data_IF_161793031095
#
_entry.id   IF_161793031095
#
_cell.length_a   1.000
_cell.length_b   1.000
_cell.length_c   1.000
_cell.angle_alpha   90.00
_cell.angle_beta   90.00
_cell.angle_gamma   90.00
#
_symmetry.space_group_name_H-M   'P 1'
#
loop_
_entity.id
_entity.type
_entity.pdbx_description
1 polymer ?
#
# COMPACT_ATOMS: atom_id res chain seq x y z
N UNK A 1 12.92 1.16 -14.69
CA UNK A 1 11.46 1.05 -14.14
C UNK A 1 10.79 2.29 -13.95
N UNK A 2 10.03 3.37 -14.78
CA UNK A 2 9.91 4.91 -14.46
C UNK A 2 8.22 4.38 -14.13
N UNK A 3 8.19 4.98 -12.64
CA UNK A 3 7.04 4.76 -12.12
C UNK A 3 6.20 5.93 -12.52
N UNK A 4 5.83 6.29 -13.78
CA UNK A 4 4.40 7.50 -13.87
C UNK A 4 3.52 7.51 -13.12
N UNK A 5 3.71 7.80 -12.04
CA UNK A 5 3.20 8.92 -10.48
C UNK A 5 1.57 9.45 -11.04
N UNK A 6 0.82 8.28 -11.49
CA UNK A 6 -0.08 8.69 -11.83
C UNK A 6 -1.45 8.29 -10.91
N UNK A 7 -1.31 10.07 -9.87
CA UNK A 7 -2.76 10.38 -8.98
C UNK A 7 -3.79 9.99 -8.99
N UNK A 8 -4.51 9.06 -7.93
CA UNK A 8 -5.72 9.01 -8.21
C UNK A 8 -6.53 9.51 -6.82
N UNK A 9 -7.04 10.64 -7.00
CA UNK A 9 -7.09 10.97 -5.64
C UNK A 9 -5.88 11.66 -4.70
N UNK A 10 -6.24 11.47 -3.73
CA UNK A 10 -4.91 11.31 -2.72
C UNK A 10 -3.43 10.88 -2.62
N UNK A 11 -3.77 9.74 -3.70
CA UNK A 11 -2.43 8.84 -3.78
C UNK A 11 -1.72 8.55 -4.93
N UNK A 12 -0.63 7.79 -5.13
CA UNK A 12 -0.54 6.87 -6.50
C UNK A 12 -1.37 5.71 -6.57
N UNK A 13 -1.82 5.59 -7.64
CA UNK A 13 -2.06 4.16 -8.38
C UNK A 13 -1.30 3.31 -8.18
N UNK A 14 -2.01 2.21 -7.49
CA UNK A 14 -0.93 0.70 -7.45
C UNK A 14 -2.00 -0.30 -7.31
N UNK A 15 -1.98 -1.42 -7.68
CA UNK A 15 -2.52 -2.85 -7.61
C UNK A 15 -1.70 -3.90 -7.35
N UNK A 16 -2.35 -5.25 -6.86
CA UNK A 16 -1.95 -5.86 -6.01
C UNK A 16 -1.63 -7.20 -7.25
N UNK A 17 -0.56 -7.95 -7.25
CA UNK A 17 -0.64 -9.02 -7.92
C UNK A 17 -0.25 -9.87 -7.48
N UNK A 18 -1.69 -10.95 -7.42
CA UNK A 18 -1.85 -12.42 -6.34
C UNK A 18 -1.99 -11.94 -5.38
N UNK A 19 -2.13 -11.06 -4.93
CA UNK A 19 -2.21 -10.70 -3.66
C UNK A 19 -4.16 -11.59 -3.01
N UNK A 20 -4.28 -12.18 -1.87
CA UNK A 20 -5.36 -12.56 -1.29
C UNK A 20 -6.25 -11.70 -0.39
N UNK A 21 -7.20 -11.82 -0.07
CA UNK A 21 -8.07 -11.08 0.75
C UNK A 21 -8.79 -9.58 0.73
N UNK A 22 -8.27 -8.53 1.45
CA UNK A 22 -8.42 -7.41 1.85
C UNK A 22 -7.56 -6.16 0.62
N UNK A 23 -6.13 -7.27 0.27
CA UNK A 23 -5.43 -6.92 -0.26
C UNK A 23 -6.03 -6.79 -1.92
N UNK A 24 -6.83 -7.41 -2.19
CA UNK A 24 -7.20 -7.53 -3.36
C UNK A 24 -8.32 -6.20 -3.59
N UNK A 25 -8.74 -5.61 -3.11
CA UNK A 25 -9.25 -4.10 -3.25
C UNK A 25 -8.29 -3.00 -3.38
N UNK A 26 -7.13 -3.19 -2.96
CA UNK A 26 -6.34 -2.04 -3.42
C UNK A 26 -6.07 -1.41 -4.55
N UNK A 27 -6.44 0.22 -4.60
CA UNK A 27 -6.70 0.61 -5.89
C UNK A 27 -5.38 1.73 -5.62
N UNK A 28 -5.33 2.61 -4.09
CA UNK A 28 -4.36 3.35 -4.30
C UNK A 28 -3.13 3.37 -3.17
N UNK A 29 -2.08 4.00 -2.83
CA UNK A 29 -1.25 3.81 -1.68
C UNK A 29 -0.61 5.64 -2.09
N UNK A 30 -0.12 6.43 -0.50
CA UNK A 30 0.33 7.07 -0.37
C UNK A 30 1.70 7.05 0.91
N UNK A 31 2.12 8.22 1.06
CA UNK A 31 3.40 8.28 2.19
C UNK A 31 2.59 8.93 2.96
N UNK A 32 2.27 8.88 4.33
CA UNK A 32 1.53 9.49 5.85
C UNK A 32 2.86 9.40 6.62
N UNK A 33 3.20 10.77 6.72
CA UNK A 33 4.34 10.72 7.65
C UNK A 33 5.74 9.78 7.59
N UNK A 34 5.89 9.22 8.33
CA UNK A 34 6.65 7.70 8.32
C UNK A 34 6.20 6.53 8.09
N UNK A 35 4.75 6.13 7.13
CA UNK A 35 4.04 5.00 6.91
C UNK A 35 3.66 4.95 5.63
N UNK A 36 3.92 3.90 4.94
CA UNK A 36 3.01 3.70 3.75
C UNK A 36 1.72 3.30 3.63
N UNK A 37 0.56 4.22 3.25
CA UNK A 37 -0.98 3.60 3.78
C UNK A 37 -1.51 3.23 2.61
N UNK A 38 -2.04 1.79 2.36
CA UNK A 38 -2.29 1.51 1.37
C UNK A 38 -3.97 1.35 0.84
N UNK A 39 -4.80 1.81 0.17
CA UNK A 39 -5.84 2.08 0.39
C UNK A 39 -7.29 1.51 -0.81
N UNK A 40 -8.07 1.11 -0.69
CA UNK A 40 -9.13 0.52 -1.63
C UNK A 40 -9.49 1.61 -2.80
N UNK A 41 -10.24 1.16 -3.59
CA UNK A 41 -10.58 2.17 -4.64
C UNK A 41 -11.79 3.20 -4.07
N UNK A 42 -12.15 3.42 -3.19
CA UNK A 42 -12.91 3.89 -2.10
C UNK A 42 -12.18 4.88 -1.46
N UNK A 43 -10.83 4.80 -1.44
CA UNK A 43 -9.58 5.64 -0.61
C UNK A 43 -9.99 5.44 0.86
N UNK A 44 -10.05 4.45 1.51
CA UNK A 44 -10.14 3.88 2.53
C UNK A 44 -8.56 2.82 2.93
N UNK A 45 -8.37 3.42 3.81
CA UNK A 45 -7.27 2.52 4.05
C UNK A 45 -7.21 0.76 4.96
N UNK A 46 -6.60 0.44 4.49
CA UNK A 46 -6.48 -1.42 4.27
C UNK A 46 -5.43 -1.81 4.52
N UNK A 47 -4.61 -1.01 4.87
CA UNK A 47 -3.31 -1.43 5.32
C UNK A 47 -2.11 -0.14 5.97
N UNK A 48 -1.56 -0.78 6.68
CA UNK A 48 -0.14 0.50 7.58
C UNK A 48 0.76 0.25 7.62
N UNK A 49 1.87 0.48 6.49
CA UNK A 49 3.76 -0.38 6.73
C UNK A 49 4.49 0.93 6.94
N UNK A 50 5.36 0.53 7.72
CA UNK A 50 6.35 1.30 8.27
C UNK A 50 7.81 0.52 7.38
N UNK A 51 8.65 1.81 7.54
CA UNK A 51 10.06 1.54 6.53
C UNK A 51 10.40 0.47 8.17
N UNK A 52 11.39 -0.26 7.89
CA UNK A 52 11.63 -1.83 8.74
C UNK A 52 13.13 -1.91 8.22
N UNK A 53 13.77 -1.18 6.94
CA UNK A 53 15.11 -1.79 6.31
C UNK A 53 14.84 -0.31 5.22
N UNK A 54 16.07 -0.18 4.37
CA UNK A 54 16.57 0.62 3.18
C UNK A 54 15.30 0.91 2.40
N UNK A 55 14.98 -1.01 2.03
CA UNK A 55 14.49 -0.83 1.06
C UNK A 55 13.24 -1.58 1.24
N UNK A 56 12.31 -1.51 2.14
CA UNK A 56 11.29 -2.48 3.38
C UNK A 56 10.48 -1.92 3.85
N UNK A 57 9.42 -2.62 3.93
CA UNK A 57 8.50 -2.03 4.52
C UNK A 57 7.41 -2.97 5.20
N UNK A 58 7.34 -2.93 6.35
CA UNK A 58 6.47 -4.19 6.89
C UNK A 58 5.48 -3.17 7.68
N UNK A 59 3.90 -4.34 7.73
CA UNK A 59 2.82 -3.95 9.03
C UNK A 59 1.70 -5.04 8.52
N UNK A 60 0.63 -4.68 8.91
CA UNK A 60 -0.76 -5.63 8.24
C UNK A 60 -1.53 -4.81 8.40
N UNK A 61 -2.77 -5.86 7.57
CA UNK A 61 -3.94 -5.21 7.02
C UNK A 61 -4.99 -5.14 8.32
N UNK A 62 -5.65 -4.08 8.02
CA UNK A 62 -6.93 -3.85 9.13
C UNK A 62 -7.22 -5.41 9.58
N UNK A 63 -7.53 -6.24 9.08
CA UNK A 63 -7.77 -7.92 9.16
C UNK A 63 -6.58 -8.48 10.00
N UNK A 64 -5.78 -8.31 9.97
CA UNK A 64 -4.52 -8.53 11.06
C UNK A 64 -3.12 -9.51 9.98
N UNK A 65 -3.83 -9.19 8.95
CA UNK A 65 -2.59 -10.21 7.80
C UNK A 65 -1.57 -9.43 8.06
N UNK A 66 -0.25 -10.25 7.90
CA UNK A 66 0.95 -9.65 7.97
C UNK A 66 1.20 -8.80 6.41
N UNK A 67 1.76 -7.72 6.02
CA UNK A 67 1.89 -7.49 4.95
C UNK A 67 3.94 -6.24 4.49
N UNK A 68 4.34 -7.06 3.80
CA UNK A 68 5.76 -6.63 3.44
C UNK A 68 5.79 -5.74 1.81
N UNK A 69 6.65 -4.99 1.73
CA UNK A 69 6.76 -4.39 0.62
C UNK A 69 8.20 -3.56 0.61
N UNK A 70 8.60 -4.33 -0.56
CA UNK A 70 10.06 -4.24 -0.91
C UNK A 70 10.64 -3.74 -2.63
N UNK A 71 11.04 -3.00 -2.75
CA UNK A 71 11.61 -2.87 -4.39
C UNK A 71 12.00 -4.00 -4.93
#
# INVERSE_FOLDING_TARGET
>A
MFLTLTNLGSGSRGGTRGCAGELTTMGSWEVAGKQVVLKDRNGNAIARLYKTADARFDGSTNSGQPVSLSR
#
